data_IF_901043293690
#
_entry.id   IF_901043293690
#
_cell.length_a   1.000
_cell.length_b   1.000
_cell.length_c   1.000
_cell.angle_alpha   90.00
_cell.angle_beta   90.00
_cell.angle_gamma   90.00
#
_symmetry.space_group_name_H-M   'P 1'
#
loop_
_entity.id
_entity.type
_entity.pdbx_description
1 polymer ?
#
# COMPACT_ATOMS: atom_id res chain seq x y z
N UNK A 1 3.59 30.72 14.50
CA UNK A 1 3.45 30.70 12.98
C UNK A 1 4.35 29.83 12.58
N UNK A 2 4.00 28.61 12.21
CA UNK A 2 4.23 27.25 11.44
C UNK A 2 4.71 27.59 10.07
N UNK A 3 6.60 27.92 9.85
CA UNK A 3 6.76 27.65 8.48
C UNK A 3 6.53 26.06 7.86
N UNK A 4 5.67 26.86 6.93
CA UNK A 4 4.88 25.93 6.32
C UNK A 4 5.97 25.74 4.80
N UNK A 5 7.77 25.02 4.88
CA UNK A 5 8.25 24.46 4.04
C UNK A 5 7.67 23.64 2.70
N UNK A 6 7.71 24.78 1.69
CA UNK A 6 7.21 24.35 0.00
C UNK A 6 8.15 22.81 -0.12
N UNK A 7 7.75 21.75 -0.02
CA UNK A 7 8.51 20.50 0.00
C UNK A 7 7.92 19.50 -1.15
N UNK A 8 7.19 20.50 -2.00
CA UNK A 8 6.42 20.10 -3.44
C UNK A 8 7.26 19.61 -4.44
N UNK A 9 8.80 20.18 -4.54
CA UNK A 9 9.98 19.46 -5.07
C UNK A 9 10.33 17.45 -5.06
N UNK A 10 10.25 17.26 -3.73
CA UNK A 10 10.02 16.35 -2.83
C UNK A 10 9.38 15.16 -2.55
N UNK A 11 8.19 15.33 -3.10
CA UNK A 11 7.05 14.65 -3.10
C UNK A 11 6.40 14.47 -4.61
N UNK A 12 6.32 13.56 -4.94
CA UNK A 12 5.47 12.97 -6.03
C UNK A 12 4.53 12.28 -5.89
N UNK A 13 3.13 12.46 -7.01
CA UNK A 13 2.28 11.44 -6.84
C UNK A 13 1.99 11.00 -8.16
N UNK A 14 2.12 9.83 -8.37
CA UNK A 14 1.94 8.80 -9.47
C UNK A 14 0.32 8.46 -9.30
N UNK A 15 -0.30 8.33 -10.09
CA UNK A 15 -1.98 8.22 -10.10
C UNK A 15 -2.34 7.29 -11.62
N UNK A 16 -2.44 5.77 -11.53
CA UNK A 16 -2.68 4.98 -12.15
C UNK A 16 -4.34 4.41 -12.42
N UNK A 17 -5.04 5.00 -13.51
CA UNK A 17 -6.55 4.93 -13.66
C UNK A 17 -6.85 3.51 -14.56
N UNK A 18 -7.35 1.72 -14.01
CA UNK A 18 -8.14 1.10 -14.33
C UNK A 18 -9.31 0.56 -14.34
N UNK A 19 -9.67 0.28 -15.34
CA UNK A 19 -11.08 0.02 -15.62
C UNK A 19 -11.20 -1.61 -16.05
N UNK A 20 -12.07 -1.91 -15.40
CA UNK A 20 -12.59 -3.54 -15.53
C UNK A 20 -13.30 -3.92 -16.76
N UNK A 21 -12.93 -4.43 -17.94
CA UNK A 21 -13.42 -4.28 -19.63
C UNK A 21 -15.09 -5.57 -19.03
N UNK A 22 -15.37 -5.98 -18.33
CA UNK A 22 -16.68 -6.97 -18.19
C UNK A 22 -17.31 -5.89 -17.20
N UNK A 23 -16.86 -5.90 -16.06
CA UNK A 23 -17.86 -4.87 -14.75
C UNK A 23 -18.02 -3.69 -14.84
N UNK A 24 -18.74 -2.91 -13.93
CA UNK A 24 -18.62 -1.64 -14.23
C UNK A 24 -17.88 -1.13 -12.89
N UNK A 25 -16.87 -1.02 -12.73
CA UNK A 25 -15.65 -0.71 -11.67
C UNK A 25 -14.58 -0.30 -12.78
N UNK A 26 -14.13 1.19 -11.85
CA UNK A 26 -13.31 1.94 -11.25
C UNK A 26 -12.13 1.63 -10.72
N UNK A 27 -10.94 1.52 -10.83
CA UNK A 27 -9.91 0.98 -9.65
C UNK A 27 -8.83 2.22 -10.13
N UNK A 28 -8.49 3.38 -9.36
CA UNK A 28 -7.36 4.38 -9.32
C UNK A 28 -6.35 4.11 -8.20
N UNK A 29 -4.98 3.30 -8.19
CA UNK A 29 -4.03 3.26 -8.01
C UNK A 29 -3.23 4.77 -7.16
N UNK A 30 -2.87 5.03 -6.11
CA UNK A 30 -2.60 5.85 -5.90
C UNK A 30 -0.98 5.76 -5.46
N UNK A 31 0.15 6.34 -5.76
CA UNK A 31 1.81 6.30 -5.65
C UNK A 31 1.80 7.49 -4.96
N UNK A 32 2.22 7.78 -3.70
CA UNK A 32 3.08 9.14 -3.20
C UNK A 32 4.28 9.01 -2.74
N UNK A 33 5.02 9.59 -3.15
CA UNK A 33 6.45 9.09 -3.32
C UNK A 33 6.76 10.73 -2.59
N UNK A 34 7.96 10.35 -1.26
CA UNK A 34 8.82 11.35 -0.33
C UNK A 34 10.18 11.00 -0.59
N UNK A 35 10.84 11.62 -1.82
CA UNK A 35 12.13 10.91 -2.33
C UNK A 35 13.43 11.14 -0.92
N UNK A 36 13.41 12.09 -0.32
CA UNK A 36 14.23 12.25 0.66
C UNK A 36 14.38 11.32 1.78
N UNK A 37 12.95 10.89 2.19
CA UNK A 37 12.53 9.62 3.19
C UNK A 37 12.71 8.34 2.63
N UNK A 38 12.86 8.25 1.39
CA UNK A 38 12.54 6.95 0.61
C UNK A 38 11.06 5.90 0.94
N UNK A 39 10.18 6.73 0.73
CA UNK A 39 8.81 6.44 1.66
C UNK A 39 8.17 6.48 0.49
N UNK A 40 7.31 5.45 0.50
CA UNK A 40 6.29 5.14 -0.74
C UNK A 40 4.88 5.29 0.19
N UNK A 41 3.99 6.00 0.36
CA UNK A 41 2.60 5.99 0.26
C UNK A 41 1.25 5.33 -0.95
N UNK A 42 0.85 4.30 -0.22
CA UNK A 42 -0.29 3.89 -1.06
C UNK A 42 -1.44 3.69 -1.04
N UNK A 43 -2.18 4.05 -1.60
CA UNK A 43 -3.96 3.60 -1.49
C UNK A 43 -4.62 3.69 -2.49
N UNK A 44 -5.91 3.01 -2.65
CA UNK A 44 -6.51 2.66 -3.97
C UNK A 44 -8.06 3.22 -3.87
N UNK A 45 -8.92 3.84 -4.62
CA UNK A 45 -9.71 4.16 -4.74
C UNK A 45 -10.60 3.23 -5.62
N UNK A 46 -12.10 2.33 -4.97
CA UNK A 46 -12.60 1.51 -5.78
C UNK A 46 -14.13 2.02 -6.12
N UNK A 47 -13.93 2.14 -7.52
CA UNK A 47 -15.70 2.76 -7.87
C UNK A 47 -16.71 2.01 -8.40
N UNK A 48 -17.89 2.04 -8.16
CA UNK A 48 -18.39 1.32 -8.93
C UNK A 48 -19.45 2.28 -9.57
N UNK A 49 -19.90 1.84 -11.46
CA UNK A 49 -20.87 3.21 -11.61
C UNK A 49 -22.30 2.76 -12.15
N UNK A 50 -22.39 1.33 -12.06
CA UNK A 50 -23.27 0.35 -11.72
C UNK A 50 -23.95 0.74 -10.72
N UNK A 51 -25.61 0.56 -10.17
CA UNK A 51 -26.39 0.41 -9.21
C UNK A 51 -26.71 -0.52 -8.40
N UNK A 52 -26.28 -1.74 -9.01
CA UNK A 52 -26.42 -2.72 -7.68
C UNK A 52 -25.79 -2.97 -6.50
N UNK A 53 -25.75 -3.43 -5.98
CA UNK A 53 -25.21 -3.21 -4.36
C UNK A 53 -24.14 -4.71 -4.53
N UNK A 54 -22.99 -4.54 -4.00
CA UNK A 54 -22.04 -5.28 -4.06
C UNK A 54 -20.92 -5.51 -2.96
N UNK A 55 -20.30 -6.70 -2.58
CA UNK A 55 -19.80 -6.77 -1.32
C UNK A 55 -18.16 -6.61 -1.95
N UNK A 56 -17.24 -5.80 -1.20
CA UNK A 56 -16.14 -5.85 -1.46
C UNK A 56 -15.38 -6.86 -0.34
N UNK A 57 -14.96 -8.07 -0.89
CA UNK A 57 -14.15 -8.85 0.25
C UNK A 57 -12.70 -9.03 0.79
N UNK A 58 -11.84 -8.64 -0.17
CA UNK A 58 -10.61 -8.43 -0.65
C UNK A 58 -10.17 -7.20 -1.10
N UNK A 59 -9.12 -6.22 -0.09
CA UNK A 59 -9.14 -4.57 -0.73
C UNK A 59 -7.64 -4.43 -0.03
N UNK A 60 -6.51 -5.24 -0.18
CA UNK A 60 -5.61 -5.01 0.46
C UNK A 60 -4.65 -3.28 -0.33
N UNK A 61 -4.58 -2.81 0.74
CA UNK A 61 -3.45 -1.42 0.47
C UNK A 61 -1.98 -1.85 -0.26
N UNK A 62 -1.89 -2.90 -0.19
CA UNK A 62 -0.39 -2.91 -0.64
C UNK A 62 -0.17 -4.82 -1.31
N UNK A 63 0.35 -4.47 -2.45
CA UNK A 63 0.51 -6.53 -2.56
C UNK A 63 1.89 -6.20 -3.35
N UNK A 64 3.36 -6.99 -2.79
CA UNK A 64 4.62 -7.04 -2.87
C UNK A 64 4.90 -8.33 -3.38
N UNK A 65 5.35 -8.08 -4.68
CA UNK A 65 6.04 -8.99 -5.22
C UNK A 65 7.44 -9.44 -5.09
N UNK A 66 8.11 -10.33 -4.96
CA UNK A 66 9.05 -10.61 -4.53
C UNK A 66 9.93 -11.78 -5.57
N UNK A 67 10.64 -11.50 -6.94
CA UNK A 67 10.98 -12.56 -8.03
C UNK A 67 12.49 -12.98 -8.02
N UNK A 68 13.17 -12.97 -6.67
CA UNK A 68 14.57 -13.58 -6.47
C UNK A 68 14.35 -14.92 -6.12
N UNK A 69 15.06 -15.69 -6.34
CA UNK A 69 16.08 -16.97 -5.72
C UNK A 69 16.57 -16.67 -4.36
N UNK A 70 17.00 -15.61 -4.06
CA UNK A 70 17.30 -15.10 -2.75
C UNK A 70 16.62 -15.48 -1.63
N UNK A 71 16.94 -15.67 -0.40
CA UNK A 71 16.12 -16.08 0.78
C UNK A 71 16.02 -14.29 0.87
N UNK A 72 14.74 -14.35 1.39
CA UNK A 72 14.19 -13.09 1.83
C UNK A 72 13.83 -13.61 4.03
N UNK A 73 14.11 -12.46 4.51
CA UNK A 73 13.46 -12.98 6.21
C UNK A 73 12.69 -11.56 6.39
N UNK A 74 11.55 -11.98 7.00
CA UNK A 74 10.44 -11.11 7.50
C UNK A 74 11.19 -11.33 8.80
N UNK A 75 11.17 -9.63 9.13
CA UNK A 75 11.08 -9.11 10.78
C UNK A 75 9.93 -8.25 11.11
N UNK A 76 9.13 -8.90 11.93
CA UNK A 76 7.92 -8.55 12.37
C UNK A 76 7.62 -8.55 14.06
N UNK A 77 6.50 -7.40 14.56
CA UNK A 77 6.51 -7.53 16.15
C UNK A 77 5.11 -8.36 16.34
N UNK A 78 5.31 -9.04 16.84
CA UNK A 78 3.87 -9.55 18.00
C UNK A 78 4.11 -9.46 19.62
N UNK A 79 3.25 -9.59 20.19
CA UNK A 79 2.78 -9.45 21.79
C UNK A 79 1.70 -9.62 21.95
N UNK A 80 1.50 -9.59 23.38
CA UNK A 80 0.24 -9.49 24.21
C UNK A 80 0.10 -8.16 24.76
N UNK A 81 -1.26 -7.83 25.48
CA UNK A 81 -1.24 -6.72 26.02
C UNK A 81 -0.07 -6.70 27.74
N UNK A 82 0.93 -6.02 27.70
CA UNK A 82 2.08 -5.59 28.31
C UNK A 82 2.98 -6.24 28.00
N UNK A 83 2.88 -7.02 27.07
CA UNK A 83 4.26 -7.80 25.78
C UNK A 83 4.22 -7.19 24.62
N UNK A 84 3.95 -6.07 24.34
CA UNK A 84 3.93 -5.93 23.02
C UNK A 84 5.21 -5.44 22.50
N UNK A 85 5.47 -5.17 21.34
CA UNK A 85 6.00 -5.05 20.20
C UNK A 85 7.94 -5.97 20.38
N UNK A 86 7.12 -7.13 20.72
CA UNK A 86 8.43 -8.38 20.60
C UNK A 86 9.02 -8.73 19.13
N UNK A 87 10.01 -8.58 18.86
CA UNK A 87 10.41 -8.67 17.31
C UNK A 87 10.92 -10.03 17.23
N UNK A 88 10.40 -10.79 15.93
CA UNK A 88 10.62 -11.76 15.19
C UNK A 88 11.28 -11.58 14.55
N UNK A 89 12.20 -12.64 13.84
CA UNK A 89 12.71 -12.60 12.73
C UNK A 89 12.43 -14.25 11.44
N UNK A 90 11.78 -14.74 11.10
CA UNK A 90 11.67 -15.66 9.98
C UNK A 90 11.87 -15.61 8.53
N UNK A 91 12.72 -16.68 8.08
CA UNK A 91 12.86 -17.06 6.72
C UNK A 91 11.54 -16.90 5.86
N UNK A 92 11.68 -16.29 4.65
CA UNK A 92 10.32 -16.05 4.22
C UNK A 92 10.31 -17.57 2.80
N UNK A 93 9.18 -18.41 3.30
CA UNK A 93 9.12 -19.49 2.27
C UNK A 93 8.62 -19.86 1.09
N UNK A 94 8.47 -20.21 0.24
CA UNK A 94 7.50 -20.03 -0.92
C UNK A 94 6.87 -21.66 -0.91
#
# INVERSE_FOLDING_TARGET
QQDTLDYSHRIGLTTIHLKDPVYPFEVTLYYKTYYKENVIEQWTSIKRTGSDVVRLQKYSSANLYFSSTNKYYLTHFHGNWAREMSPEEIQLTA
#
